data_IF_541118822411
#
_entry.id   IF_541118822411
#
_cell.length_a   1.000
_cell.length_b   1.000
_cell.length_c   1.000
_cell.angle_alpha   90.00
_cell.angle_beta   90.00
_cell.angle_gamma   90.00
#
_symmetry.space_group_name_H-M   'P 1'
#
loop_
_entity.id
_entity.type
_entity.pdbx_description
1 polymer ?
#
# COMPACT_ATOMS: atom_id res chain seq x y z
N UNK A 1 -9.84 -15.56 6.02
CA UNK A 1 -9.00 -14.57 6.30
C UNK A 1 -7.42 -15.31 6.93
N UNK A 2 -7.04 -15.61 5.62
CA UNK A 2 -5.42 -16.43 6.20
C UNK A 2 -4.95 -15.21 7.01
N UNK A 3 -4.36 -15.53 7.72
CA UNK A 3 -2.98 -15.05 8.46
C UNK A 3 -1.91 -15.95 8.31
N UNK A 4 -1.08 -15.39 7.00
CA UNK A 4 -0.04 -16.22 6.85
C UNK A 4 0.63 -16.26 8.06
N UNK A 5 1.38 -17.15 8.20
CA UNK A 5 2.70 -17.68 9.22
C UNK A 5 3.77 -16.49 8.86
N UNK A 6 4.22 -16.32 7.69
CA UNK A 6 5.14 -15.36 6.90
C UNK A 6 5.85 -14.43 7.28
N UNK A 7 6.74 -14.13 7.52
CA UNK A 7 6.59 -12.59 8.10
C UNK A 7 7.25 -11.83 7.37
N UNK A 8 7.21 -11.72 5.96
CA UNK A 8 7.47 -11.14 4.48
C UNK A 8 6.24 -11.05 4.25
N UNK A 9 5.40 -11.68 4.00
CA UNK A 9 4.01 -11.27 3.52
C UNK A 9 2.87 -10.48 4.65
N UNK A 10 3.10 -11.03 6.04
CA UNK A 10 2.83 -9.67 7.04
C UNK A 10 3.28 -8.71 6.65
N UNK A 11 4.64 -8.23 6.63
CA UNK A 11 4.98 -7.15 6.43
C UNK A 11 4.91 -6.51 4.74
N UNK A 12 4.38 -7.18 4.04
CA UNK A 12 3.55 -6.55 2.69
C UNK A 12 2.35 -6.03 2.98
N UNK A 13 1.58 -6.73 3.77
CA UNK A 13 0.41 -6.53 3.79
C UNK A 13 0.14 -5.00 5.02
N UNK A 14 1.03 -4.63 5.93
CA UNK A 14 1.47 -3.59 6.75
C UNK A 14 1.77 -2.48 6.08
N UNK A 15 2.41 -2.65 4.79
CA UNK A 15 2.92 -1.86 3.83
C UNK A 15 1.62 -1.20 3.55
N UNK A 16 1.09 -2.12 2.30
CA UNK A 16 -0.21 -1.94 1.90
C UNK A 16 -1.45 -1.13 1.96
N UNK A 17 -1.47 -1.16 3.57
CA UNK A 17 -2.49 -0.44 4.89
C UNK A 17 -1.57 0.83 4.64
N UNK A 18 -0.35 0.95 5.13
CA UNK A 18 0.30 2.23 5.40
C UNK A 18 0.45 2.86 3.89
N UNK A 19 0.17 2.37 2.85
CA UNK A 19 0.14 3.11 1.49
C UNK A 19 -1.04 3.26 1.46
N UNK A 20 -2.15 2.58 1.20
CA UNK A 20 -3.62 3.03 0.57
C UNK A 20 -3.84 4.49 2.00
N UNK A 21 -3.74 4.36 3.64
CA UNK A 21 -3.82 5.35 3.77
C UNK A 21 -3.36 6.55 3.85
N UNK A 22 -1.81 6.73 3.35
CA UNK A 22 -1.06 7.69 2.83
C UNK A 22 -1.76 8.45 1.75
N UNK A 23 -2.12 7.39 0.50
CA UNK A 23 -2.87 7.74 -0.90
C UNK A 23 -4.32 9.04 -0.22
N UNK A 24 -4.90 8.09 0.25
CA UNK A 24 -6.19 8.80 1.21
C UNK A 24 -6.03 10.26 1.56
N UNK A 25 -5.33 9.89 2.82
CA UNK A 25 -4.97 11.31 3.47
C UNK A 25 -4.07 12.25 2.64
N UNK A 26 -3.29 12.13 1.67
CA UNK A 26 -2.74 12.97 0.51
C UNK A 26 -3.75 13.94 -0.40
N UNK A 27 -5.03 13.07 -0.77
CA UNK A 27 -6.23 13.37 -1.23
C UNK A 27 -6.84 14.27 -0.60
N UNK A 28 -6.68 13.81 0.55
CA UNK A 28 -8.10 14.73 1.64
C UNK A 28 -7.34 16.18 2.65
N UNK A 29 -6.02 16.33 2.27
CA UNK A 29 -5.86 17.61 2.88
C UNK A 29 -4.36 17.64 2.50
N UNK A 30 -3.97 19.02 2.40
CA UNK A 30 -3.17 19.89 2.08
C UNK A 30 -1.61 19.36 2.25
N UNK A 31 -0.58 19.35 1.29
CA UNK A 31 0.43 18.48 1.62
C UNK A 31 1.11 18.62 2.51
N UNK A 32 1.14 19.85 3.44
CA UNK A 32 1.91 20.71 4.65
C UNK A 32 1.11 20.45 5.43
N UNK A 33 -0.50 19.87 5.82
CA UNK A 33 -0.99 19.25 7.00
C UNK A 33 -0.32 18.07 7.76
N UNK A 34 -0.49 18.19 9.05
CA UNK A 34 0.05 17.66 9.69
C UNK A 34 -0.31 15.86 9.59
N UNK A 35 -1.38 15.52 9.48
CA UNK A 35 -2.14 14.19 8.78
C UNK A 35 -1.52 13.71 7.82
N UNK A 36 -1.36 14.58 6.94
CA UNK A 36 -1.26 14.20 5.64
C UNK A 36 1.08 13.73 5.82
N UNK A 37 1.64 15.06 6.53
CA UNK A 37 2.93 14.74 6.67
C UNK A 37 3.02 12.69 7.91
N UNK A 38 2.15 13.15 8.89
CA UNK A 38 2.24 11.48 9.74
C UNK A 38 1.92 10.03 8.67
N UNK A 39 1.07 10.52 7.61
CA UNK A 39 0.68 9.27 7.09
C UNK A 39 1.83 8.58 6.17
N UNK A 40 2.47 9.76 5.29
CA UNK A 40 3.65 9.66 4.41
C UNK A 40 4.69 9.11 5.85
N UNK A 41 5.50 9.88 6.72
CA UNK A 41 6.17 9.26 7.40
C UNK A 41 5.96 7.82 7.87
N UNK A 42 4.96 7.42 8.34
CA UNK A 42 4.54 5.88 8.88
C UNK A 42 4.91 5.19 7.30
N UNK A 43 4.11 5.62 5.91
CA UNK A 43 4.55 4.80 4.67
C UNK A 43 5.60 4.55 4.51
N UNK A 44 7.04 5.69 4.90
CA UNK A 44 8.60 5.86 4.69
C UNK A 44 8.73 4.40 5.71
N UNK A 45 8.19 4.33 6.87
CA UNK A 45 8.88 3.45 7.72
C UNK A 45 8.57 2.04 7.63
N UNK A 46 7.76 1.57 6.87
CA UNK A 46 6.87 0.22 6.37
C UNK A 46 7.73 0.23 5.59
N UNK A 47 8.19 0.95 4.45
CA UNK A 47 9.30 0.78 3.26
C UNK A 47 10.53 0.29 3.74
N UNK A 48 10.82 1.25 4.62
CA UNK A 48 12.61 1.23 5.32
C UNK A 48 12.76 -0.19 6.04
N UNK A 49 11.40 -0.68 6.76
CA UNK A 49 11.45 -2.15 7.36
C UNK A 49 11.20 -3.15 6.61
N UNK A 50 10.78 -2.78 5.35
CA UNK A 50 10.23 -4.26 4.30
C UNK A 50 11.66 -4.29 3.90
N UNK A 51 12.64 -3.05 3.38
CA UNK A 51 13.70 -3.02 2.26
C UNK A 51 15.02 -3.30 3.01
N UNK A 52 15.32 -3.49 4.84
CA UNK A 52 16.35 -4.09 5.58
C UNK A 52 16.33 -5.02 5.78
N UNK A 53 14.50 -5.75 5.36
CA UNK A 53 14.88 -7.31 5.33
C UNK A 53 14.79 -8.24 4.07
N UNK A 54 14.27 -7.07 3.42
CA UNK A 54 13.89 -7.91 1.84
C UNK A 54 14.42 -7.23 0.42
N UNK A 55 14.67 -7.69 -0.31
CA UNK A 55 15.57 -7.04 -1.57
C UNK A 55 14.32 -6.24 -2.62
N UNK A 56 13.28 -6.93 -2.47
CA UNK A 56 12.30 -6.25 -3.45
C UNK A 56 10.95 -6.35 -3.13
N UNK A 57 10.37 -4.91 -3.51
CA UNK A 57 8.50 -5.08 -2.85
C UNK A 57 8.24 -5.03 -4.56
N UNK A 58 7.70 -5.74 -4.84
CA UNK A 58 6.57 -6.21 -6.66
C UNK A 58 5.48 -6.50 -6.02
N UNK A 59 4.99 -5.30 -5.89
CA UNK A 59 2.83 -5.41 -6.49
C UNK A 59 2.31 -5.67 -7.54
N UNK A 60 2.03 -6.83 -7.84
CA UNK A 60 0.99 -7.04 -8.68
C UNK A 60 -0.28 -5.95 -8.53
N UNK A 61 -0.67 -5.07 -9.70
CA UNK A 61 -1.86 -4.27 -9.57
C UNK A 61 -3.06 -4.75 -10.18
N UNK A 62 -4.21 -5.38 -9.71
CA UNK A 62 -5.26 -5.77 -10.70
C UNK A 62 -6.49 -4.49 -10.07
N UNK A 63 -7.22 -4.67 -11.07
CA UNK A 63 -8.41 -3.31 -11.38
C UNK A 63 -8.77 -2.55 -9.43
N UNK A 64 -9.37 -3.84 -8.32
CA UNK A 64 -9.06 -3.21 -6.90
C UNK A 64 -8.09 -3.77 -5.86
N UNK A 65 -7.22 -4.55 -6.40
CA UNK A 65 -6.23 -5.50 -5.63
C UNK A 65 -4.79 -4.90 -5.34
N UNK A 66 -4.36 -5.18 -4.66
CA UNK A 66 -2.72 -5.57 -4.53
C UNK A 66 -2.27 -6.49 -4.29
N UNK A 67 -1.68 -7.13 -5.02
CA UNK A 67 -1.01 -8.79 -4.96
C UNK A 67 0.47 -8.69 -4.65
N UNK A 68 0.94 -9.73 -3.51
CA UNK A 68 2.73 -10.16 -3.60
C UNK A 68 2.41 -11.58 -3.62
N UNK A 69 3.36 -11.86 -4.93
CA UNK A 69 3.61 -13.01 -4.92
C UNK A 69 2.31 -13.97 -5.24
N UNK A 70 1.42 -13.32 -5.66
CA UNK A 70 0.09 -13.76 -5.84
C UNK A 70 -1.00 -13.69 -4.97
N UNK A 71 -0.42 -13.69 -3.48
CA UNK A 71 -1.21 -13.67 -2.48
C UNK A 71 -1.88 -12.27 -2.16
N UNK A 72 -3.08 -12.48 -1.97
CA UNK A 72 -3.97 -10.80 -1.61
C UNK A 72 -3.72 -9.79 -0.49
N UNK A 73 -2.58 -9.07 -0.94
CA UNK A 73 -2.17 -8.06 0.76
C UNK A 73 -3.17 -6.98 0.39
N UNK A 74 -4.18 -5.96 -0.28
CA UNK A 74 -5.00 -5.37 -0.54
C UNK A 74 -6.24 -5.30 -1.35
N UNK A 75 -7.20 -5.06 -0.89
CA UNK A 75 -8.53 -5.30 -1.70
C UNK A 75 -9.02 -3.47 -1.08
N UNK A 76 -9.52 -3.34 -2.38
CA UNK A 76 -9.88 -1.68 -2.65
C UNK A 76 -11.38 -1.70 -2.52
N UNK A 77 -11.79 -0.78 -2.35
CA UNK A 77 -13.50 -0.39 -2.66
C UNK A 77 -13.10 0.02 -4.37
N UNK A 78 -13.91 -0.54 -5.04
CA UNK A 78 -14.40 0.00 -6.39
C UNK A 78 -14.60 1.90 -6.61
N UNK A 79 -13.82 2.17 -5.97
CA UNK A 79 -14.33 3.97 -5.97
C UNK A 79 -12.90 4.49 -6.20
N UNK A 80 -12.97 5.72 -6.79
CA UNK A 80 -11.84 6.57 -7.76
C UNK A 80 -10.82 6.78 -6.52
N UNK A 81 -11.36 7.12 -5.67
CA UNK A 81 -9.94 7.66 -4.52
C UNK A 81 -9.25 6.35 -3.95
N UNK A 82 -9.99 5.12 -4.17
CA UNK A 82 -9.09 3.76 -3.83
C UNK A 82 -7.62 3.97 -4.38
N UNK A 83 -6.64 3.28 -3.75
CA UNK A 83 -4.84 3.25 -4.11
C UNK A 83 -5.24 2.48 -5.27
N UNK A 84 -6.01 1.30 -5.30
CA UNK A 84 -5.74 -0.12 -5.60
C UNK A 84 -6.59 0.36 -7.29
N UNK A 85 -7.68 1.31 -7.10
CA UNK A 85 -8.37 1.85 -8.70
C UNK A 85 -7.16 2.35 -9.18
N UNK A 86 -7.01 3.58 -8.68
CA UNK A 86 -5.88 4.39 -9.01
C UNK A 86 -4.63 4.30 -9.58
N UNK A 87 -4.03 3.02 -9.08
CA UNK A 87 -2.70 2.19 -9.91
C UNK A 87 -3.34 1.50 -11.03
N UNK A 88 -4.40 0.80 -11.00
CA UNK A 88 -4.81 -0.04 -11.96
C UNK A 88 -4.82 0.64 -12.95
N UNK A 89 -5.58 2.28 -13.10
CA UNK A 89 -6.17 3.17 -13.94
C UNK A 89 -4.94 3.82 -14.64
N UNK A 90 -3.93 4.25 -13.65
CA UNK A 90 -2.23 5.06 -14.21
C UNK A 90 -1.43 3.99 -15.20
N UNK A 91 -1.88 3.01 -15.10
CA UNK A 91 -1.02 1.52 -15.51
C UNK A 91 0.10 1.74 -15.96
N UNK A 92 0.71 0.68 -14.94
CA UNK A 92 2.14 0.08 -15.56
C UNK A 92 1.12 -1.42 -16.34
N UNK A 93 0.93 -1.44 -17.16
CA UNK A 93 0.88 -2.62 -18.30
C UNK A 93 2.30 -3.05 -18.96
#
# INVERSE_FOLDING_TARGET
>A
MLRSSDPELKSVFDFAMAFAGAIKNYTLYPQDHAIAKKHLLNLGRYIGKFLANYDRLRLDVDKNKLRYGGELVYQGVAEESDVAYLLSRDGVQ
#
